data_IF_339848608625
#
_entry.id   IF_339848608625
#
_cell.length_a   1.000
_cell.length_b   1.000
_cell.length_c   1.000
_cell.angle_alpha   90.00
_cell.angle_beta   90.00
_cell.angle_gamma   90.00
#
_symmetry.space_group_name_H-M   'P 1'
#
loop_
_entity.id
_entity.type
_entity.pdbx_description
1 polymer ?
#
# COMPACT_ATOMS: atom_id res chain seq x y z
N UNK A 1 -19.04 2.80 7.80
CA UNK A 1 -17.61 2.43 7.38
C UNK A 1 -17.92 3.04 5.79
N UNK A 2 -16.73 3.79 5.21
CA UNK A 2 -17.20 4.78 4.02
C UNK A 2 -16.96 2.88 2.45
N UNK A 3 -17.85 3.30 2.28
CA UNK A 3 -17.27 2.44 0.93
C UNK A 3 -16.58 1.84 0.14
N UNK A 4 -15.97 0.60 -0.38
CA UNK A 4 -14.62 0.53 -0.69
C UNK A 4 -14.22 1.99 -1.62
N UNK A 5 -14.73 2.46 -2.71
CA UNK A 5 -13.97 3.43 -3.15
C UNK A 5 -14.17 4.12 -3.00
N UNK A 6 -14.60 5.09 -2.07
CA UNK A 6 -14.36 6.00 -0.83
C UNK A 6 -13.06 5.97 -0.29
N UNK A 7 -13.24 4.75 0.64
CA UNK A 7 -12.10 4.08 1.23
C UNK A 7 -10.77 4.34 0.13
N UNK A 8 -10.96 4.02 -0.53
CA UNK A 8 -9.60 4.02 -1.50
C UNK A 8 -9.21 5.17 -2.14
N UNK A 9 -10.51 6.12 -2.32
CA UNK A 9 -9.83 7.56 -3.12
C UNK A 9 -9.59 8.39 -1.37
N UNK A 10 -10.18 7.99 -0.43
CA UNK A 10 -9.63 9.01 0.77
C UNK A 10 -8.18 8.09 1.30
N UNK A 11 -7.60 6.84 0.77
CA UNK A 11 -6.51 6.65 1.23
C UNK A 11 -5.13 7.32 0.23
N UNK A 12 -6.02 7.33 -1.14
CA UNK A 12 -5.18 7.73 -1.82
C UNK A 12 -4.62 9.53 -1.81
N UNK A 13 -5.70 10.34 -1.62
CA UNK A 13 -5.45 11.63 -0.86
C UNK A 13 -4.40 11.51 0.58
N UNK A 14 -4.70 11.03 1.25
CA UNK A 14 -3.86 10.39 2.46
C UNK A 14 -2.35 10.75 1.90
N UNK A 15 -1.94 9.70 0.76
CA UNK A 15 -0.72 9.10 0.39
C UNK A 15 -0.04 10.30 -0.35
N UNK A 16 -0.85 11.14 -1.10
CA UNK A 16 -0.24 12.19 -2.09
C UNK A 16 0.05 13.32 -0.91
N UNK A 17 -0.76 13.53 0.19
CA UNK A 17 -0.14 14.55 1.07
C UNK A 17 1.17 14.30 1.85
N UNK A 18 1.40 12.87 2.07
CA UNK A 18 2.37 12.16 2.45
C UNK A 18 2.20 11.17 3.76
N UNK A 19 1.04 11.36 4.50
CA UNK A 19 0.24 10.95 5.26
C UNK A 19 -0.22 9.33 5.27
N UNK A 20 1.08 8.53 5.10
CA UNK A 20 0.95 7.06 4.83
C UNK A 20 0.68 6.15 6.24
N UNK A 21 1.03 7.26 7.50
CA UNK A 21 0.21 6.34 8.60
C UNK A 21 -1.10 6.59 8.85
N UNK A 22 -1.79 7.44 8.53
CA UNK A 22 -3.00 7.75 8.25
C UNK A 22 -4.15 6.76 7.30
N UNK A 23 -3.12 6.97 5.98
CA UNK A 23 -3.67 5.86 4.84
C UNK A 23 -3.60 4.15 5.41
N UNK A 24 -2.54 4.30 6.56
CA UNK A 24 -2.72 2.69 6.94
C UNK A 24 -3.66 2.48 7.88
N UNK A 25 -4.11 3.33 8.57
CA UNK A 25 -5.35 3.35 9.95
C UNK A 25 -6.60 2.98 8.61
N UNK A 26 -6.94 3.93 7.75
CA UNK A 26 -7.99 3.96 6.72
C UNK A 26 -8.04 2.32 6.09
N UNK A 27 -7.30 1.93 5.37
CA UNK A 27 -6.75 1.02 4.97
C UNK A 27 -7.11 -0.23 5.94
N UNK A 28 -6.39 -0.64 7.33
CA UNK A 28 -6.57 -1.09 7.88
C UNK A 28 -8.04 -1.87 8.64
N UNK A 29 -8.72 -0.09 8.47
CA UNK A 29 -10.48 -0.31 9.12
C UNK A 29 -10.80 -1.27 8.19
N UNK A 30 -10.30 -1.04 6.76
CA UNK A 30 -11.59 -1.64 5.86
C UNK A 30 -10.93 -3.20 5.91
N UNK A 31 -9.90 -3.40 6.18
CA UNK A 31 -9.25 -5.26 5.98
C UNK A 31 -10.19 -5.62 7.63
N UNK A 32 -10.12 -5.13 8.67
CA UNK A 32 -10.94 -5.61 9.35
C UNK A 32 -12.76 -5.93 9.52
N UNK A 33 -13.45 -5.12 8.84
CA UNK A 33 -14.41 -5.39 8.35
C UNK A 33 -14.76 -5.41 6.98
N UNK A 34 -14.11 -5.19 6.16
CA UNK A 34 -14.24 -5.63 4.45
C UNK A 34 -14.73 -7.19 4.59
N UNK A 35 -15.11 -8.05 3.16
CA UNK A 35 -15.81 -9.32 3.38
C UNK A 35 -14.84 -10.17 2.97
N UNK A 36 -14.62 -11.68 3.20
CA UNK A 36 -13.62 -12.29 3.82
C UNK A 36 -12.61 -12.88 2.83
N UNK A 37 -13.28 -12.62 1.07
CA UNK A 37 -12.76 -12.85 0.52
C UNK A 37 -11.31 -11.69 -0.61
N UNK A 38 -11.76 -10.43 0.08
CA UNK A 38 -11.02 -9.41 -0.39
C UNK A 38 -9.91 -8.97 0.91
N UNK A 39 -9.96 -10.06 1.88
CA UNK A 39 -8.58 -9.85 3.11
C UNK A 39 -7.35 -9.55 2.45
N UNK A 40 -6.71 -10.41 1.26
CA UNK A 40 -5.54 -10.11 0.98
C UNK A 40 -5.66 -8.67 0.65
N UNK A 41 -6.44 -8.28 -0.49
CA UNK A 41 -6.35 -6.94 -1.47
C UNK A 41 -6.14 -6.13 0.13
N UNK A 42 -6.70 -5.94 1.24
CA UNK A 42 -6.75 -4.99 2.10
C UNK A 42 -5.82 -5.40 2.89
N UNK A 43 -5.08 -6.35 3.45
CA UNK A 43 -3.96 -6.90 3.84
C UNK A 43 -2.95 -5.66 3.19
N UNK A 44 -2.66 -6.87 1.65
CA UNK A 44 -1.53 -5.69 0.71
C UNK A 44 -1.51 -4.03 1.04
N UNK A 45 -2.73 -3.61 0.88
CA UNK A 45 -2.65 -2.20 0.90
C UNK A 45 -2.60 -1.61 2.26
N UNK A 46 -2.70 -2.32 2.78
CA UNK A 46 -2.77 -1.83 4.42
C UNK A 46 -1.13 -1.77 4.78
N UNK A 47 -0.45 -2.68 4.16
CA UNK A 47 1.16 -2.78 4.40
C UNK A 47 1.87 -2.51 3.50
N UNK A 48 1.18 -1.92 2.59
CA UNK A 48 2.28 -1.08 1.61
C UNK A 48 2.00 -0.02 2.37
N UNK A 49 1.00 0.78 2.64
CA UNK A 49 1.05 2.06 3.56
C UNK A 49 2.03 2.14 4.96
N UNK A 50 2.06 1.32 6.00
CA UNK A 50 2.67 1.51 7.09
C UNK A 50 4.50 0.84 6.40
N UNK A 51 4.30 0.29 5.36
CA UNK A 51 5.71 0.17 5.05
C UNK A 51 6.17 1.70 4.03
N UNK A 52 5.99 2.34 3.58
CA UNK A 52 5.82 3.89 3.41
C UNK A 52 5.83 4.65 4.33
N UNK A 53 5.16 4.50 5.65
CA UNK A 53 5.53 5.01 6.98
C UNK A 53 6.98 4.23 7.45
N UNK A 54 7.28 3.43 7.23
CA UNK A 54 8.96 3.26 7.77
C UNK A 54 9.61 3.70 7.23
N UNK A 55 9.90 3.87 5.89
CA UNK A 55 10.89 4.89 4.72
C UNK A 55 10.75 6.53 5.46
N UNK A 56 9.77 7.05 5.56
CA UNK A 56 9.28 8.20 6.36
C UNK A 56 10.41 8.69 7.60
N UNK A 57 9.70 7.50 8.35
CA UNK A 57 10.42 7.63 9.80
C UNK A 57 12.05 6.99 9.62
N UNK A 58 12.89 6.91 8.66
CA UNK A 58 14.04 6.50 8.23
C UNK A 58 14.65 4.96 8.69
N UNK A 59 13.19 3.88 8.80
CA UNK A 59 13.76 2.49 8.97
C UNK A 59 13.62 1.68 7.46
N UNK A 60 14.16 1.68 6.88
CA UNK A 60 14.65 0.79 5.06
C UNK A 60 14.65 -1.02 5.54
N UNK A 61 15.24 -0.67 6.72
CA UNK A 61 15.03 -2.45 6.77
C UNK A 61 13.49 -3.06 7.19
N UNK A 62 12.80 -2.32 7.96
CA UNK A 62 11.57 -2.46 8.25
C UNK A 62 10.38 -2.44 7.41
N UNK A 63 10.56 -1.16 6.23
CA UNK A 63 10.22 -0.84 5.31
C UNK A 63 10.09 -2.16 4.14
N UNK A 64 11.18 -2.12 3.69
CA UNK A 64 11.47 -3.84 3.11
C UNK A 64 10.94 -4.83 3.48
N UNK A 65 10.61 -5.11 4.89
CA UNK A 65 10.15 -5.99 5.30
C UNK A 65 8.36 -5.95 5.07
N UNK A 66 7.82 -4.95 5.29
CA UNK A 66 6.41 -4.69 5.13
C UNK A 66 6.26 -4.62 3.60
N UNK A 67 6.78 -4.13 2.67
CA UNK A 67 6.34 -3.85 1.52
C UNK A 67 6.71 -5.34 0.90
N UNK A 68 7.68 -6.32 1.54
CA UNK A 68 7.33 -7.71 0.31
C UNK A 68 6.60 -7.86 0.93
N UNK A 69 5.87 -8.44 2.26
CA UNK A 69 4.81 -8.71 2.69
C UNK A 69 3.25 -8.03 1.84
N UNK A 70 3.07 -6.96 1.68
CA UNK A 70 2.29 -6.27 0.87
C UNK A 70 2.36 -6.73 -0.46
N UNK A 71 3.42 -6.82 -1.40
CA UNK A 71 3.21 -8.08 -2.30
C UNK A 71 2.96 -9.48 -2.45
N UNK A 72 3.25 -9.85 -1.32
CA UNK A 72 2.80 -11.21 -1.47
C UNK A 72 1.19 -11.43 -0.75
N UNK A 73 0.71 -10.27 -0.49
CA UNK A 73 -0.89 -10.24 0.10
C UNK A 73 -1.49 -9.94 -1.26
N UNK A 74 -0.89 -8.76 -2.43
CA UNK A 74 -1.41 -8.42 -3.31
C UNK A 74 -1.77 -9.15 -4.55
N UNK A 75 -0.22 -10.42 -4.65
CA UNK A 75 -0.16 -11.14 -4.85
C UNK A 75 -1.41 -12.33 -5.51
N UNK A 76 -2.20 -12.38 -4.24
CA UNK A 76 -2.93 -13.42 -4.03
C UNK A 76 -4.55 -12.77 -3.88
N UNK A 77 -4.66 -11.60 -4.27
CA UNK A 77 -5.90 -11.21 -4.43
C UNK A 77 -6.93 -11.49 -5.75
N UNK A 78 -8.09 -11.52 -5.57
CA UNK A 78 -8.32 -12.35 -7.03
C UNK A 78 -8.30 -11.67 -8.00
N UNK A 79 -8.45 -11.92 -9.62
CA UNK A 79 -8.31 -11.17 -10.58
C UNK A 79 -9.46 -10.97 -12.12
N UNK A 80 -10.05 -10.46 -12.27
CA UNK A 80 -10.03 -8.72 -12.24
C UNK A 80 -9.85 -8.25 -10.48
N UNK A 81 -8.87 -7.28 -9.41
CA UNK A 81 -8.97 -6.85 -8.30
C UNK A 81 -10.10 -6.52 -8.15
N UNK A 82 -11.19 -6.61 -7.13
CA UNK A 82 -11.81 -5.56 -6.62
C UNK A 82 -11.89 -4.10 -6.78
N UNK A 83 -12.92 -3.70 -6.81
CA UNK A 83 -12.95 -1.69 -6.36
C UNK A 83 -11.78 -1.44 -7.78
N UNK A 84 -11.54 -1.90 -8.80
CA UNK A 84 -10.74 -1.36 -9.66
C UNK A 84 -8.92 -1.28 -9.32
N UNK A 85 -8.17 -1.58 -8.16
CA UNK A 85 -7.09 -1.60 -7.38
C UNK A 85 -6.85 -2.14 -8.42
N UNK A 86 -5.50 -1.11 -8.88
CA UNK A 86 -4.17 -1.42 -9.70
C UNK A 86 -2.95 -2.13 -9.22
N UNK A 87 -3.74 -3.70 -9.04
CA UNK A 87 -2.18 -4.63 -8.71
C UNK A 87 -1.27 -4.94 -8.91
N UNK A 88 -1.25 -4.93 -10.23
CA UNK A 88 0.04 -4.95 -11.09
C UNK A 88 1.14 -3.82 -10.99
N UNK A 89 0.22 -2.56 -11.39
CA UNK A 89 0.78 -1.40 -11.20
C UNK A 89 1.63 -1.12 -9.44
N UNK A 90 1.20 -1.67 -8.77
CA UNK A 90 1.43 -1.61 -7.14
C UNK A 90 2.48 -2.78 -6.83
N UNK A 91 2.53 -3.88 -7.32
CA UNK A 91 3.65 -4.65 -7.03
C UNK A 91 4.68 -4.28 -7.84
N UNK A 92 4.59 -3.94 -9.06
CA UNK A 92 5.88 -3.16 -9.46
C UNK A 92 6.07 -2.28 -9.25
N UNK A 93 5.70 -0.88 -8.28
CA UNK A 93 6.18 -0.14 -8.06
C UNK A 93 6.90 -0.53 -6.55
N UNK A 94 5.76 -1.43 -5.59
CA UNK A 94 6.58 -2.17 -4.39
C UNK A 94 8.05 -2.54 -4.82
N UNK A 95 8.24 -3.49 -5.47
CA UNK A 95 9.67 -4.35 -6.22
C UNK A 95 10.52 -3.27 -6.12
N UNK A 96 10.09 -2.28 -7.05
CA UNK A 96 11.58 -0.87 -7.73
C UNK A 96 11.74 -0.44 -6.12
N UNK A 97 10.71 -0.13 -5.43
CA UNK A 97 11.03 0.73 -3.88
C UNK A 97 11.57 -0.33 -3.08
N UNK A 98 11.49 -1.59 -3.23
CA UNK A 98 12.37 -2.54 -2.18
C UNK A 98 14.01 -2.48 -2.97
N UNK A 99 13.92 -2.15 -4.28
CA UNK A 99 15.22 -2.20 -5.11
C UNK A 99 15.87 -1.34 -4.64
N UNK A 100 15.36 -0.08 -4.33
CA UNK A 100 15.71 1.58 -4.29
C UNK A 100 16.09 1.02 -2.83
N UNK A 101 15.50 0.59 -1.97
CA UNK A 101 16.15 0.28 -0.14
C UNK A 101 16.99 -0.24 -0.15
N UNK A 102 17.22 -1.39 -1.23
CA UNK A 102 18.31 -1.83 -0.99
C UNK A 102 19.70 -1.80 -1.74
N UNK A 103 20.00 -0.76 -2.80
CA UNK A 103 20.69 0.04 -2.96
C UNK A 103 20.71 0.45 -2.27
N UNK A 104 20.49 1.36 -1.14
CA UNK A 104 20.50 2.69 -0.55
C UNK A 104 20.19 3.79 -1.02
N UNK A 105 19.60 4.05 -2.05
CA UNK A 105 18.86 5.09 -3.14
C UNK A 105 18.12 5.97 -1.97
N UNK A 106 18.58 7.24 -1.74
CA UNK A 106 17.57 8.03 -1.16
C UNK A 106 16.20 8.09 -1.83
N UNK A 107 15.20 7.54 -1.45
CA UNK A 107 13.57 8.02 -1.42
C UNK A 107 12.78 8.88 -1.03
N UNK A 108 12.62 9.87 -2.37
CA UNK A 108 12.08 11.40 -2.26
C UNK A 108 10.70 10.89 -1.42
N UNK A 109 9.95 12.24 -0.97
CA UNK A 109 8.40 12.42 -1.06
C UNK A 109 7.66 11.86 -1.79
N UNK A 110 8.13 12.12 -3.52
CA UNK A 110 7.60 12.10 -4.63
C UNK A 110 7.45 10.75 -5.15
N UNK A 111 8.54 9.97 -4.49
CA UNK A 111 8.42 8.86 -4.94
C UNK A 111 7.50 7.88 -4.09
N UNK A 112 6.84 8.31 -2.61
CA UNK A 112 6.12 7.59 -2.17
C UNK A 112 4.57 7.63 -2.14
N UNK A 113 3.72 8.31 -3.74
CA UNK A 113 2.91 8.48 -3.90
C UNK A 113 2.36 7.76 -4.66
N UNK A 114 2.00 6.15 -4.20
CA UNK A 114 1.68 5.05 -5.83
C UNK A 114 0.36 5.60 -5.74
N UNK A 115 -0.26 5.21 -7.35
CA UNK A 115 -1.37 4.70 -7.11
C UNK A 115 -2.24 3.41 -7.23
N UNK A 116 -3.50 3.77 -6.19
CA UNK A 116 -3.93 2.66 -5.95
C UNK A 116 -4.71 2.34 -6.81
N UNK A 117 -5.61 3.07 -7.52
CA UNK A 117 -6.47 2.84 -8.63
C UNK A 117 -6.35 2.96 -9.82
N UNK A 118 -6.88 1.87 -11.05
CA UNK A 118 -6.88 1.96 -12.70
C UNK A 118 -7.39 3.38 -13.57
#
# INVERSE_FOLDING_TARGET
MLEPAETLAYAQDLLNRGLAFNAHEVLESAWKNGPANEQALWQGLTQLAVGITHIQRGNPKGAATLLRRACDHLARADLPAPHAVDVAGLVEYVNSLIDDLAAGVHVTASRLVPRLVV
#
